data_IF_805674084655
#
_entry.id   IF_805674084655
#
_cell.length_a   1.000
_cell.length_b   1.000
_cell.length_c   1.000
_cell.angle_alpha   90.00
_cell.angle_beta   90.00
_cell.angle_gamma   90.00
#
_symmetry.space_group_name_H-M   'P 1'
#
loop_
_entity.id
_entity.type
_entity.pdbx_description
1 polymer ?
#
# COMPACT_ATOMS: atom_id res chain seq x y z
N UNK A 1 -7.77 5.64 -4.40
CA UNK A 1 -7.64 6.54 -5.43
C UNK A 1 -6.40 7.12 -4.73
N UNK A 2 -5.55 7.42 -5.21
CA UNK A 2 -4.07 8.16 -4.56
C UNK A 2 -4.54 10.17 -4.57
N UNK A 3 -3.98 10.34 -3.91
CA UNK A 3 -4.12 11.60 -3.24
C UNK A 3 -4.17 12.87 -4.68
N UNK A 4 -3.21 12.73 -5.37
CA UNK A 4 -3.48 13.36 -6.40
C UNK A 4 -4.44 13.50 -7.29
N UNK A 5 -5.41 12.26 -7.70
CA UNK A 5 -6.45 12.14 -7.92
C UNK A 5 -7.96 12.58 -7.10
N UNK A 6 -7.36 12.38 -6.04
CA UNK A 6 -8.35 12.84 -5.10
C UNK A 6 -8.59 14.45 -4.86
N UNK A 7 -7.54 15.24 -5.68
CA UNK A 7 -7.56 16.28 -4.99
C UNK A 7 -7.47 17.33 -6.36
N UNK A 8 -7.13 16.33 -7.93
CA UNK A 8 -7.19 16.91 -9.08
C UNK A 8 -6.11 17.43 -9.83
N UNK A 9 -4.73 17.14 -8.56
CA UNK A 9 -3.61 17.80 -9.12
C UNK A 9 -2.64 16.81 -9.63
N UNK A 10 -3.26 16.14 -10.47
CA UNK A 10 -2.94 15.17 -11.25
C UNK A 10 -2.39 15.64 -12.47
N UNK A 11 -0.87 15.65 -12.75
CA UNK A 11 -0.42 16.41 -14.22
C UNK A 11 -1.11 15.13 -15.43
N UNK A 12 -2.12 15.53 -16.05
CA UNK A 12 -2.22 14.48 -17.54
C UNK A 12 -1.40 14.75 -18.28
N UNK A 13 -0.62 16.00 -18.70
CA UNK A 13 0.52 16.00 -19.53
C UNK A 13 1.22 15.09 -19.18
N UNK A 14 1.77 14.55 -18.53
CA UNK A 14 2.67 13.70 -17.95
C UNK A 14 2.39 12.12 -17.38
N UNK A 15 2.56 11.37 -18.63
CA UNK A 15 2.22 9.67 -18.58
C UNK A 15 2.22 9.06 -17.58
N UNK A 16 3.51 9.28 -17.23
CA UNK A 16 4.74 8.50 -15.57
C UNK A 16 3.63 8.80 -14.33
N UNK A 17 2.82 10.41 -14.48
CA UNK A 17 1.56 10.43 -13.10
C UNK A 17 0.80 9.34 -13.20
N UNK A 18 0.38 8.57 -14.02
CA UNK A 18 -0.39 7.39 -13.98
C UNK A 18 0.11 6.47 -13.62
N UNK A 19 0.98 6.25 -14.46
CA UNK A 19 2.61 4.83 -13.58
C UNK A 19 2.16 5.19 -11.94
N UNK A 20 2.67 6.40 -12.02
CA UNK A 20 2.78 6.16 -9.72
C UNK A 20 1.47 6.36 -9.44
N UNK A 21 0.59 6.71 -9.69
CA UNK A 21 -0.54 6.89 -9.01
C UNK A 21 -1.11 5.00 -9.11
N UNK A 22 -0.95 3.97 -10.19
CA UNK A 22 -0.83 2.46 -10.15
C UNK A 22 -0.32 2.46 -8.88
N UNK A 23 1.17 2.73 -8.55
CA UNK A 23 2.22 2.10 -7.48
C UNK A 23 1.44 2.50 -6.16
N UNK A 24 0.67 3.35 -5.82
CA UNK A 24 -0.20 3.58 -4.73
C UNK A 24 -1.44 3.11 -4.79
N UNK A 25 -1.81 2.60 -6.07
CA UNK A 25 -3.42 1.30 -5.22
C UNK A 25 -2.48 0.11 -5.25
N UNK A 26 -1.70 -0.11 -6.01
CA UNK A 26 -1.03 -1.36 -5.74
C UNK A 26 -0.23 -2.13 -4.24
N UNK A 27 0.25 -0.86 -3.63
CA UNK A 27 0.38 -0.41 -2.03
C UNK A 27 -0.18 -1.13 -1.05
N UNK A 28 -1.65 -0.60 -1.71
CA UNK A 28 -2.79 -0.77 -0.53
C UNK A 28 -3.79 -2.84 -1.11
N UNK A 29 -3.24 -2.99 -2.64
CA UNK A 29 -3.88 -4.15 -2.37
C UNK A 29 -2.45 -5.12 -1.48
N UNK A 30 -1.25 -4.93 -1.97
CA UNK A 30 0.03 -5.65 -1.05
C UNK A 30 -0.44 -5.45 0.19
N UNK A 31 -1.11 -4.64 0.96
CA UNK A 31 -1.74 -4.25 2.38
C UNK A 31 -3.03 -5.38 2.79
N UNK A 32 -3.74 -5.71 2.14
CA UNK A 32 -5.37 -6.88 1.87
C UNK A 32 -4.16 -8.30 1.77
N UNK A 33 -3.34 -8.50 1.14
CA UNK A 33 -2.56 -9.72 0.54
C UNK A 33 -2.29 -10.04 2.23
N UNK A 34 -1.29 -8.95 2.70
CA UNK A 34 -0.71 -9.49 3.97
C UNK A 34 -0.89 -9.46 5.46
N UNK A 35 -2.11 -9.13 5.43
CA UNK A 35 -2.92 -9.25 6.27
C UNK A 35 -3.61 -10.72 6.65
N UNK A 36 -3.59 -11.85 5.37
CA UNK A 36 -3.91 -12.88 4.78
C UNK A 36 -2.76 -13.56 5.50
N UNK A 37 -1.40 -13.16 5.67
CA UNK A 37 -0.23 -13.89 5.71
C UNK A 37 -0.15 -14.18 7.15
N UNK A 38 -0.79 -15.57 7.47
CA UNK A 38 -0.44 -16.21 9.08
C UNK A 38 0.88 -15.78 9.78
N UNK A 39 1.46 -15.63 10.86
CA UNK A 39 3.08 -15.77 10.94
C UNK A 39 2.43 -15.72 12.44
N UNK A 40 3.22 -16.62 13.34
CA UNK A 40 3.21 -17.21 14.53
C UNK A 40 1.87 -17.87 15.18
N UNK A 41 0.68 -18.52 13.68
CA UNK A 41 0.00 -18.73 14.42
C UNK A 41 -1.48 -17.92 14.45
N UNK A 42 -1.02 -16.79 13.99
CA UNK A 42 -2.17 -15.41 14.03
C UNK A 42 -2.55 -15.07 12.70
N UNK A 43 -3.63 -14.52 12.70
CA UNK A 43 -3.92 -14.01 11.02
C UNK A 43 -5.14 -13.03 11.06
N UNK A 44 -4.96 -11.27 10.42
CA UNK A 44 -6.21 -11.02 10.90
C UNK A 44 -7.36 -11.44 9.83
N UNK A 45 -8.21 -10.99 10.09
CA UNK A 45 -9.57 -10.93 9.15
C UNK A 45 -9.38 -10.09 7.78
N UNK A 46 -10.29 -10.51 6.58
CA UNK A 46 -9.99 -9.86 5.45
C UNK A 46 -10.68 -8.69 5.59
N UNK A 47 -10.59 -7.65 5.60
CA UNK A 47 -10.59 -6.01 5.03
C UNK A 47 -10.28 -5.63 4.25
N UNK A 48 -11.36 -4.46 3.51
CA UNK A 48 -10.74 -3.01 2.40
C UNK A 48 -9.71 -2.19 2.88
N UNK A 49 -8.95 -1.81 2.41
CA UNK A 49 -8.27 -0.52 2.71
C UNK A 49 -9.12 0.58 3.07
N UNK A 50 -9.04 0.86 4.21
CA UNK A 50 -9.47 2.24 4.83
C UNK A 50 -10.66 1.74 5.69
N UNK A 51 -11.07 0.37 5.57
CA UNK A 51 -12.18 0.19 6.20
C UNK A 51 -12.46 0.57 7.58
N UNK A 52 -11.95 1.16 8.35
CA UNK A 52 -11.86 1.55 10.03
C UNK A 52 -12.03 3.34 9.54
N UNK A 53 -11.91 3.82 8.46
CA UNK A 53 -11.52 5.17 8.37
C UNK A 53 -12.98 5.34 7.80
N UNK A 54 -13.53 4.95 6.70
CA UNK A 54 -14.47 5.65 5.82
C UNK A 54 -15.63 4.50 5.66
N UNK A 55 -16.86 4.52 5.03
CA UNK A 55 -18.33 3.84 5.28
C UNK A 55 -17.40 2.74 3.74
N UNK A 56 -18.63 1.84 3.90
CA UNK A 56 -18.33 0.80 3.29
C UNK A 56 -18.52 1.39 1.15
N UNK A 57 -19.04 2.28 1.42
CA UNK A 57 -19.25 3.29 0.13
C UNK A 57 -19.10 4.64 -0.01
N UNK A 58 -17.67 4.91 0.17
CA UNK A 58 -17.07 6.66 0.44
C UNK A 58 -17.76 7.30 -0.34
N UNK A 59 -17.71 8.60 -0.43
CA UNK A 59 -18.03 9.05 -1.38
C UNK A 59 -15.93 9.99 -1.67
N UNK A 60 -16.18 10.68 -2.59
CA UNK A 60 -15.14 11.79 -3.16
C UNK A 60 -14.81 11.93 -1.55
N UNK A 61 -15.56 13.27 -1.13
CA UNK A 61 -14.89 14.08 0.29
C UNK A 61 -14.58 13.17 1.39
N UNK A 62 -15.37 12.13 1.61
CA UNK A 62 -14.64 10.90 2.50
C UNK A 62 -13.17 10.39 2.32
N UNK A 63 -13.01 9.97 0.79
CA UNK A 63 -11.58 9.83 0.75
C UNK A 63 -10.37 11.33 0.63
N UNK A 64 -10.81 11.75 0.28
CA UNK A 64 -10.12 13.20 0.25
C UNK A 64 -9.51 13.48 1.52
N UNK A 65 -10.55 13.51 2.50
CA UNK A 65 -10.37 13.80 4.01
C UNK A 65 -9.32 12.97 4.41
N UNK A 66 -9.57 11.85 4.15
CA UNK A 66 -8.96 10.54 4.74
C UNK A 66 -7.34 10.70 4.38
N UNK A 67 -7.17 10.91 3.09
CA UNK A 67 -5.94 10.26 2.29
C UNK A 67 -5.31 11.75 1.84
N UNK A 68 -5.82 12.77 1.63
CA UNK A 68 -5.34 13.90 1.18
C UNK A 68 -5.08 15.00 2.78
N UNK A 69 -5.65 15.05 3.23
CA UNK A 69 -5.43 15.99 4.47
C UNK A 69 -5.39 15.77 5.39
N UNK A 70 -5.70 15.10 6.51
CA UNK A 70 -5.50 14.00 7.15
C UNK A 70 -4.23 13.19 7.00
N UNK A 71 -3.98 12.88 5.79
CA UNK A 71 -2.57 11.68 5.58
C UNK A 71 -2.52 10.45 6.20
N UNK A 72 -3.54 9.60 5.82
CA UNK A 72 -4.22 8.69 7.04
C UNK A 72 -3.42 7.46 5.86
N UNK A 73 -2.87 6.47 6.08
CA UNK A 73 -3.22 5.10 5.69
C UNK A 73 -3.33 3.90 6.18
N UNK A 74 -3.40 2.78 5.59
CA UNK A 74 -3.92 1.74 6.36
C UNK A 74 -3.06 1.02 7.24
N UNK A 75 -3.63 0.83 8.59
CA UNK A 75 -2.83 0.09 9.80
C UNK A 75 -1.92 -0.49 9.87
N UNK A 76 -0.74 -0.81 10.24
CA UNK A 76 -0.10 -2.47 10.54
C UNK A 76 -0.66 -2.83 11.88
N UNK A 77 -0.85 -3.96 11.83
CA UNK A 77 -0.95 -5.10 12.69
C UNK A 77 0.69 -5.40 13.82
N UNK A 78 0.31 -4.64 14.90
CA UNK A 78 1.52 -4.94 15.49
C UNK A 78 2.10 -6.02 15.42
N UNK A 79 1.52 -6.89 15.45
CA UNK A 79 2.46 -8.45 15.16
C UNK A 79 3.57 -8.38 13.76
N UNK A 80 3.12 -7.34 13.30
CA UNK A 80 4.09 -7.28 11.86
C UNK A 80 5.41 -7.13 11.98
N UNK A 81 5.75 -6.32 13.61
CA UNK A 81 6.97 -6.12 14.08
C UNK A 81 7.75 -6.94 13.90
N UNK A 82 7.35 -8.68 14.51
CA UNK A 82 7.89 -9.34 14.95
C UNK A 82 7.93 -10.85 14.04
N UNK A 83 7.66 -10.67 12.76
CA UNK A 83 7.80 -10.99 11.84
C UNK A 83 8.74 -10.58 10.42
N UNK A 84 9.75 -10.90 10.14
CA UNK A 84 10.94 -10.27 9.08
C UNK A 84 10.35 -9.61 8.08
N UNK A 85 9.85 -10.85 7.16
CA UNK A 85 8.95 -10.60 6.11
C UNK A 85 7.96 -9.86 5.96
N UNK A 86 6.87 -9.67 7.06
CA UNK A 86 6.09 -8.62 7.18
C UNK A 86 6.45 -7.16 7.38
N UNK A 87 7.48 -7.59 7.99
CA UNK A 87 8.09 -5.80 8.06
C UNK A 87 8.55 -5.22 7.31
N UNK A 88 9.32 -6.12 5.99
CA UNK A 88 9.84 -5.73 5.14
C UNK A 88 8.63 -5.16 4.34
N UNK A 89 7.47 -6.06 3.89
CA UNK A 89 6.02 -5.83 3.52
C UNK A 89 5.69 -4.50 3.80
N UNK A 90 5.66 -3.96 5.32
CA UNK A 90 4.89 -2.76 5.64
C UNK A 90 6.05 -1.73 5.34
N UNK A 91 7.36 -1.61 5.03
CA UNK A 91 8.16 -0.94 4.71
C UNK A 91 7.96 -0.97 3.20
N UNK A 92 8.06 -1.88 1.77
CA UNK A 92 7.25 -2.05 0.63
C UNK A 92 6.13 -1.10 0.38
N UNK A 93 5.10 -1.49 1.58
CA UNK A 93 3.82 -0.42 1.01
C UNK A 93 4.16 0.94 1.04
N UNK A 94 4.71 0.96 2.43
CA UNK A 94 4.48 2.34 2.81
C UNK A 94 5.63 3.05 1.71
N UNK A 95 6.37 2.70 0.76
CA UNK A 95 7.15 3.68 -0.09
C UNK A 95 6.60 3.77 -1.25
N UNK A 96 5.13 2.73 -1.33
CA UNK A 96 4.41 2.70 -2.43
C UNK A 96 3.52 3.75 -2.11
N UNK A 97 2.55 3.98 -1.10
CA UNK A 97 1.75 4.81 -1.10
C UNK A 97 2.09 6.44 -0.73
N UNK A 98 3.76 6.49 -0.86
CA UNK A 98 4.23 7.79 -0.33
C UNK A 98 3.31 9.14 -1.03
N UNK A 99 2.80 9.69 0.11
CA UNK A 99 2.06 11.19 -0.80
C UNK A 99 2.66 11.82 -1.96
N UNK A 100 3.78 12.16 -1.90
CA UNK A 100 4.62 12.59 -3.32
C UNK A 100 4.81 11.22 -4.08
N UNK A 101 4.03 11.66 -5.84
CA UNK A 101 4.08 10.62 -6.57
C UNK A 101 5.83 10.54 -6.88
N UNK A 102 6.60 10.91 -7.09
CA UNK A 102 7.81 10.89 -7.50
C UNK A 102 8.70 9.98 -6.46
N UNK A 103 8.19 9.80 -5.28
CA UNK A 103 8.73 9.58 -4.00
C UNK A 103 8.24 7.52 -4.20
N UNK A 104 7.34 7.39 -5.13
CA UNK A 104 7.20 6.13 -5.03
C UNK A 104 7.91 5.29 -5.93
N UNK A 105 8.16 3.96 -5.45
CA UNK A 105 8.47 2.97 -5.79
C UNK A 105 7.70 2.22 -7.44
N UNK A 106 9.20 2.09 -8.34
CA UNK A 106 8.28 1.84 -10.16
C UNK A 106 7.61 0.42 -9.31
N UNK A 107 7.22 -0.19 -10.13
CA UNK A 107 7.04 -1.65 -10.49
C UNK A 107 7.78 -2.78 -10.62
N UNK A 108 8.74 -2.65 -11.21
CA UNK A 108 10.42 -3.09 -11.63
C UNK A 108 11.12 -3.17 -10.13
N UNK A 109 10.82 -2.01 -9.39
CA UNK A 109 12.00 -1.87 -7.69
C UNK A 109 10.87 -3.45 -6.78
N UNK A 110 9.52 -2.48 -7.09
CA UNK A 110 8.70 -3.71 -6.13
C UNK A 110 9.76 -5.19 -6.73
N UNK A 111 8.89 -5.18 -7.83
CA UNK A 111 9.39 -6.94 -8.03
C UNK A 111 10.71 -7.50 -7.94
N UNK A 112 11.66 -6.56 -8.32
CA UNK A 112 13.47 -6.85 -7.73
C UNK A 112 13.48 -7.23 -5.89
N UNK A 113 12.67 -6.28 -4.95
CA UNK A 113 12.35 -6.78 -3.62
C UNK A 113 11.93 -7.46 -3.54
N UNK A 114 10.59 -7.99 -4.33
CA UNK A 114 9.73 -9.29 -3.48
C UNK A 114 10.50 -10.48 -4.04
N UNK A 115 11.33 -10.24 -5.57
CA UNK A 115 12.11 -11.52 -6.08
C UNK A 115 13.40 -11.56 -4.66
N UNK A 116 13.86 -10.75 -4.31
CA UNK A 116 15.00 -11.04 -3.15
C UNK A 116 14.27 -11.25 -1.51
N UNK A 117 13.02 -10.87 -1.46
CA UNK A 117 12.51 -11.64 -0.12
C UNK A 117 12.13 -12.94 -0.39
N UNK A 118 11.92 -13.34 -1.71
CA UNK A 118 11.34 -14.80 -2.00
C UNK A 118 12.88 -15.42 -2.11
N UNK A 119 13.84 -15.34 -2.33
CA UNK A 119 15.39 -16.06 -1.95
C UNK A 119 15.75 -15.90 -0.84
N UNK A 120 15.56 -15.41 -0.05
CA UNK A 120 15.70 -14.95 1.54
C UNK A 120 15.51 -16.04 2.54
N UNK A 121 13.62 -16.60 1.86
CA UNK A 121 13.53 -17.49 2.67
C UNK A 121 13.40 -19.24 1.91
N UNK A 122 14.24 -19.06 0.54
CA UNK A 122 14.39 -20.22 0.20
C UNK A 122 13.29 -20.77 -0.25
N UNK A 123 12.07 -19.56 -0.91
CA UNK A 123 10.82 -20.92 -0.82
C UNK A 123 11.50 -21.03 -2.87
N UNK A 124 11.50 -21.70 -3.25
CA UNK A 124 11.29 -22.64 -4.36
C UNK A 124 9.88 -22.35 -4.92
N UNK A 125 9.79 -21.38 -6.39
CA UNK A 125 9.01 -21.48 -7.10
C UNK A 125 8.87 -22.63 -7.99
#
# INVERSE_FOLDING_TARGET
MPPEVLDESLNRNHFQSYIMADMYSFGLILWEIARRCVSGGIVEEYQLPYHDLVPSDPSYEDMREIVCIKKLRPSFPNRWSSDECLRQMGKLMTECWAHNPASRLTALRVKKTLAKMSESQDIKL
#
